data_IF_734149909758
#
_entry.id   IF_734149909758
#
_cell.length_a   1.000
_cell.length_b   1.000
_cell.length_c   1.000
_cell.angle_alpha   90.00
_cell.angle_beta   90.00
_cell.angle_gamma   90.00
#
_symmetry.space_group_name_H-M   'P 1'
#
loop_
_entity.id
_entity.type
_entity.pdbx_description
1 polymer ?
#
# COMPACT_ATOMS: atom_id res chain seq x y z
N UNK A 1 -23.20 3.67 -13.04
CA UNK A 1 -22.16 3.29 -12.91
C UNK A 1 -21.12 4.59 -12.76
N UNK A 2 -20.63 5.11 -11.69
CA UNK A 2 -20.02 5.99 -11.72
C UNK A 2 -18.39 6.00 -11.55
N UNK A 3 -17.77 5.56 -12.75
CA UNK A 3 -16.12 5.76 -13.38
C UNK A 3 -15.72 6.51 -12.18
N UNK A 4 -14.86 5.95 -11.09
CA UNK A 4 -14.23 6.53 -10.26
C UNK A 4 -12.59 6.14 -10.46
N UNK A 5 -12.02 7.25 -10.28
CA UNK A 5 -10.28 6.79 -10.73
C UNK A 5 -9.44 6.35 -9.78
N UNK A 6 -10.23 6.41 -8.57
CA UNK A 6 -9.94 6.45 -6.83
C UNK A 6 -10.05 4.89 -6.32
N UNK A 7 -9.31 4.11 -5.49
CA UNK A 7 -9.59 3.07 -4.64
C UNK A 7 -10.03 3.39 -3.36
N UNK A 8 -10.79 3.07 -3.11
CA UNK A 8 -11.39 3.25 -1.41
C UNK A 8 -10.02 2.25 -0.55
N UNK A 9 -10.00 2.08 0.71
CA UNK A 9 -9.18 2.13 1.51
C UNK A 9 -9.06 0.29 1.73
N UNK A 10 -10.75 0.01 1.31
CA UNK A 10 -11.32 -1.25 1.59
C UNK A 10 -11.06 -1.83 0.19
N UNK A 11 -10.88 -1.05 -0.73
CA UNK A 11 -10.42 -1.70 -2.22
C UNK A 11 -8.87 -1.74 -2.43
N UNK A 12 -8.37 -1.16 -1.86
CA UNK A 12 -6.98 -1.44 -1.28
C UNK A 12 -6.55 -2.68 -0.19
N UNK A 13 -6.78 -2.97 0.16
CA UNK A 13 -6.94 -3.85 1.51
C UNK A 13 -6.97 -5.36 0.62
N UNK A 14 -8.24 -4.97 -0.61
CA UNK A 14 -8.59 -6.72 -1.27
C UNK A 14 -7.26 -6.35 -2.54
N UNK A 15 -7.12 -5.83 -2.81
CA UNK A 15 -5.95 -5.78 -4.05
C UNK A 15 -4.52 -6.49 -2.91
N UNK A 16 -4.16 -6.05 -1.54
CA UNK A 16 -3.05 -6.52 -1.12
C UNK A 16 -3.83 -8.14 -0.28
N UNK A 17 -4.98 -8.54 0.30
CA UNK A 17 -4.51 -9.34 0.68
C UNK A 17 -4.55 -10.72 -0.57
N UNK A 18 -5.47 -9.94 -1.86
CA UNK A 18 -5.65 -11.32 -3.37
C UNK A 18 -3.78 -11.65 -3.78
N UNK A 19 -2.97 -10.16 -3.39
CA UNK A 19 -1.26 -10.53 -3.46
C UNK A 19 -0.54 -11.40 -2.74
N UNK A 20 -1.13 -11.65 -1.33
CA UNK A 20 -0.77 -12.21 -0.01
C UNK A 20 -0.86 -13.68 -0.15
N UNK A 21 -2.51 -13.80 -0.83
CA UNK A 21 -2.84 -15.07 -1.21
C UNK A 21 -2.13 -16.16 -2.10
N UNK A 22 -1.44 -15.11 -2.87
CA UNK A 22 -0.57 -16.05 -4.33
C UNK A 22 0.58 -16.32 -3.40
N UNK A 23 0.90 -16.53 -1.97
CA UNK A 23 2.38 -16.76 -1.73
C UNK A 23 1.68 -17.96 -0.51
N UNK A 24 2.65 -19.25 -0.27
CA UNK A 24 2.84 -19.47 0.50
C UNK A 24 2.37 -19.19 2.45
N UNK A 25 2.95 -18.24 2.38
CA UNK A 25 3.14 -17.70 3.71
C UNK A 25 3.43 -15.86 3.78
N UNK A 26 2.75 -15.80 4.23
CA UNK A 26 3.05 -13.71 4.62
C UNK A 26 4.19 -13.85 4.79
N UNK A 27 5.46 -14.18 5.26
CA UNK A 27 7.16 -14.55 5.31
C UNK A 27 7.60 -14.43 3.98
N UNK A 28 7.08 -15.17 2.64
CA UNK A 28 7.42 -15.45 1.53
C UNK A 28 6.68 -14.14 0.52
N UNK A 29 5.92 -13.55 1.15
CA UNK A 29 5.57 -12.32 0.27
C UNK A 29 6.65 -10.89 0.55
N UNK A 30 6.83 -11.01 2.18
CA UNK A 30 7.59 -9.90 2.41
C UNK A 30 8.84 -9.92 1.95
N UNK A 31 9.70 -11.55 1.71
CA UNK A 31 11.11 -11.33 1.15
C UNK A 31 10.89 -11.38 -0.69
N UNK A 32 9.47 -11.00 -0.94
CA UNK A 32 9.58 -11.00 -2.58
C UNK A 32 9.58 -9.30 -2.77
N UNK A 33 9.70 -8.16 -1.82
CA UNK A 33 9.56 -7.26 -1.66
C UNK A 33 10.65 -6.47 -0.63
N UNK A 34 11.61 -7.34 -0.37
CA UNK A 34 12.84 -7.29 0.56
C UNK A 34 12.61 -6.32 2.17
N UNK A 35 10.98 -6.90 2.82
CA UNK A 35 10.81 -6.55 3.80
C UNK A 35 10.93 -7.22 4.96
N UNK A 36 10.61 -7.26 6.53
CA UNK A 36 10.38 -7.98 7.26
C UNK A 36 9.10 -8.81 7.44
N UNK A 37 8.90 -9.56 7.85
CA UNK A 37 7.23 -10.46 7.67
C UNK A 37 6.95 -9.32 8.91
N UNK A 38 7.26 -9.23 10.02
CA UNK A 38 7.16 -8.35 11.20
C UNK A 38 6.45 -7.08 10.50
N UNK A 39 7.09 -6.25 9.97
CA UNK A 39 6.43 -5.42 9.38
C UNK A 39 5.50 -5.28 8.19
N UNK A 40 5.43 -6.04 7.34
CA UNK A 40 4.28 -6.53 6.50
C UNK A 40 3.47 -7.40 7.37
N UNK A 41 3.21 -7.63 9.27
CA UNK A 41 2.43 -7.97 9.50
C UNK A 41 1.88 -6.54 10.27
N UNK A 42 2.37 -5.67 10.77
CA UNK A 42 2.20 -4.51 11.71
C UNK A 42 1.16 -3.73 9.98
N UNK A 43 0.92 -3.93 9.06
CA UNK A 43 0.44 -3.14 8.12
C UNK A 43 -0.65 -3.97 7.57
N UNK A 44 -0.80 -5.24 7.85
CA UNK A 44 -2.19 -6.16 7.55
C UNK A 44 -2.42 -6.13 8.88
N UNK A 45 -2.76 -6.09 9.66
CA UNK A 45 -3.23 -5.49 11.15
C UNK A 45 -3.81 -4.38 11.13
N UNK A 46 -2.86 -3.26 10.44
CA UNK A 46 -3.71 -2.35 10.29
C UNK A 46 -3.22 -1.01 11.11
N UNK A 47 -1.80 -1.43 12.19
CA UNK A 47 -1.19 -0.66 13.29
C UNK A 47 -0.24 0.29 12.24
N UNK A 48 -0.21 0.17 10.83
CA UNK A 48 0.57 0.87 9.97
C UNK A 48 -0.09 0.78 9.00
N UNK A 49 -0.14 1.92 7.97
CA UNK A 49 -0.37 1.93 6.60
C UNK A 49 0.06 1.57 6.10
N UNK A 50 0.09 0.44 4.53
CA UNK A 50 0.73 -0.03 3.93
C UNK A 50 1.60 1.01 3.21
N UNK A 51 2.90 0.52 2.63
CA UNK A 51 3.85 1.09 1.94
C UNK A 51 3.18 1.85 0.35
N UNK A 52 4.06 2.14 -0.37
CA UNK A 52 3.91 2.23 -1.60
C UNK A 52 4.88 0.75 -2.49
N UNK A 53 5.45 0.28 -1.80
CA UNK A 53 5.91 -0.68 -2.20
C UNK A 53 5.09 -2.26 -2.47
N UNK A 54 4.29 -1.90 -1.42
CA UNK A 54 3.24 -2.94 -0.83
C UNK A 54 1.82 -2.70 -2.12
N UNK A 55 1.45 -1.86 -2.09
CA UNK A 55 0.48 -0.71 -2.95
C UNK A 55 1.51 -1.77 -4.56
N UNK A 56 2.58 -1.72 -4.68
CA UNK A 56 2.70 -1.65 -6.23
C UNK A 56 3.46 -3.14 -6.33
N UNK A 57 3.76 -3.84 -5.37
CA UNK A 57 3.78 -5.46 -5.34
C UNK A 57 2.47 -5.81 -5.44
N UNK A 58 1.66 -5.64 -4.70
CA UNK A 58 0.01 -5.66 -5.22
C UNK A 58 -0.91 -5.53 -6.54
N UNK A 59 -0.24 -4.24 -7.28
CA UNK A 59 -0.55 -4.11 -8.54
C UNK A 59 -1.06 -2.67 -8.49
N UNK A 60 -1.37 -2.27 -7.09
CA UNK A 60 -2.04 -0.99 -7.37
C UNK A 60 -0.76 -0.02 -7.50
N UNK A 61 -1.14 0.64 -8.72
CA UNK A 61 -0.90 2.32 -8.47
C UNK A 61 -0.97 3.49 -8.07
N UNK A 62 -0.72 3.59 -7.06
CA UNK A 62 -0.64 4.86 -6.12
C UNK A 62 -0.42 6.05 -6.92
N UNK A 63 -1.01 6.93 -7.56
CA UNK A 63 -0.98 8.34 -8.13
C UNK A 63 -1.15 9.31 -6.58
N UNK A 64 -0.45 9.63 -6.04
CA UNK A 64 -0.60 10.48 -5.11
C UNK A 64 -0.29 12.24 -6.27
N UNK A 65 -1.39 12.94 -5.91
CA UNK A 65 -0.59 14.02 -6.03
C UNK A 65 0.35 14.80 -5.52
N UNK A 66 1.32 15.71 -6.37
CA UNK A 66 2.46 16.23 -5.48
C UNK A 66 1.94 16.68 -4.53
N UNK A 67 3.23 16.56 -3.67
CA UNK A 67 3.27 17.82 -2.39
C UNK A 67 3.29 18.64 -2.39
N UNK A 68 1.96 19.20 -2.59
CA UNK A 68 2.14 21.08 -2.62
C UNK A 68 2.36 21.72 -1.31
N UNK A 69 3.77 22.14 -1.82
CA UNK A 69 4.90 22.64 -1.03
C UNK A 69 3.92 24.48 -1.35
N UNK A 70 3.76 24.58 -0.12
CA UNK A 70 3.42 25.91 0.20
C UNK A 70 4.64 26.62 0.66
N UNK A 71 5.36 27.61 -0.20
CA UNK A 71 6.59 28.24 0.54
C UNK A 71 5.74 28.78 1.98
N UNK A 72 5.94 28.70 2.65
CA UNK A 72 5.14 29.67 3.75
C UNK A 72 6.16 30.93 3.84
N UNK A 73 5.20 32.04 3.85
CA UNK A 73 5.89 33.54 3.82
C UNK A 73 6.27 33.72 4.33
N UNK A 74 7.81 33.89 4.65
CA UNK A 74 9.03 34.74 5.97
C UNK A 74 8.08 35.73 6.06
N UNK A 75 8.07 35.85 7.04
CA UNK A 75 7.28 37.30 7.73
C UNK A 75 9.00 37.74 8.51
#
# INVERSE_FOLDING_TARGET
MTRRNSLTDGERLGFVRRWLDTFSSEAAAARSIGMSRQQLNEMTNGDKPYTDEVYNAAGVKVVRPPVEYYPMDTI
#
